data_IF_378632665455
#
_entry.id   IF_378632665455
#
_cell.length_a   1.000
_cell.length_b   1.000
_cell.length_c   1.000
_cell.angle_alpha   90.00
_cell.angle_beta   90.00
_cell.angle_gamma   90.00
#
_symmetry.space_group_name_H-M   'P 1'
#
loop_
_entity.id
_entity.type
_entity.pdbx_description
1 polymer ?
#
# COMPACT_ATOMS: atom_id res chain seq x y z
N UNK A 1 14.73 -27.46 -44.89
CA UNK A 1 13.77 -27.96 -44.56
C UNK A 1 14.02 -28.72 -43.19
N UNK A 2 13.63 -28.39 -41.64
CA UNK A 2 13.62 -28.80 -40.59
C UNK A 2 14.52 -27.79 -39.73
N UNK A 3 14.38 -26.97 -38.99
CA UNK A 3 12.98 -27.55 -37.38
C UNK A 3 12.43 -26.39 -37.16
N UNK A 4 11.38 -26.25 -37.19
CA UNK A 4 10.73 -25.29 -35.77
C UNK A 4 9.80 -26.59 -35.20
N UNK A 5 9.67 -26.11 -34.23
CA UNK A 5 9.62 -27.45 -33.15
C UNK A 5 9.98 -27.73 -31.78
N UNK A 6 10.12 -26.32 -30.51
CA UNK A 6 10.22 -26.46 -28.97
C UNK A 6 9.90 -25.90 -28.19
N UNK A 7 9.32 -24.82 -28.62
CA UNK A 7 9.28 -23.38 -28.25
C UNK A 7 7.41 -23.78 -27.02
N UNK A 8 6.86 -24.80 -27.62
CA UNK A 8 5.33 -24.75 -27.50
C UNK A 8 4.99 -25.19 -25.85
N UNK A 9 5.82 -26.10 -25.54
CA UNK A 9 5.37 -27.37 -24.60
C UNK A 9 6.25 -26.22 -23.10
N UNK A 10 7.00 -25.34 -23.17
CA UNK A 10 7.60 -24.90 -21.75
C UNK A 10 6.38 -23.86 -21.86
N UNK A 11 6.08 -23.26 -22.81
CA UNK A 11 5.25 -22.09 -22.25
C UNK A 11 3.78 -22.61 -21.78
N UNK A 12 2.75 -23.96 -22.03
CA UNK A 12 2.22 -24.69 -21.38
C UNK A 12 2.07 -24.79 -20.61
N UNK A 13 3.49 -25.46 -20.08
CA UNK A 13 3.79 -25.99 -18.31
C UNK A 13 4.16 -24.86 -17.66
N UNK A 14 4.67 -23.62 -17.67
CA UNK A 14 4.81 -22.54 -17.17
C UNK A 14 2.99 -21.82 -16.60
N UNK A 15 2.17 -21.76 -17.87
CA UNK A 15 0.65 -21.75 -17.56
C UNK A 15 -0.10 -21.98 -16.56
N UNK A 16 0.59 -23.68 -16.44
CA UNK A 16 -0.26 -24.83 -15.73
C UNK A 16 0.31 -24.19 -14.08
N UNK A 17 1.43 -24.47 -13.91
CA UNK A 17 1.91 -24.04 -12.55
C UNK A 17 1.72 -22.81 -12.23
N UNK A 18 1.56 -21.77 -12.63
CA UNK A 18 0.90 -20.33 -12.28
C UNK A 18 -0.25 -20.52 -11.50
N UNK A 19 -1.30 -21.31 -12.72
CA UNK A 19 -2.78 -21.72 -12.35
C UNK A 19 -2.87 -22.34 -10.73
N UNK A 20 -2.30 -23.26 -10.88
CA UNK A 20 -1.98 -24.20 -9.48
C UNK A 20 -1.69 -23.58 -8.13
N UNK A 21 -0.31 -22.64 -8.48
CA UNK A 21 -0.19 -21.71 -7.76
C UNK A 21 -1.12 -20.75 -7.15
N UNK A 22 -2.08 -20.02 -7.77
CA UNK A 22 -2.85 -19.52 -7.83
C UNK A 22 -3.97 -19.92 -6.82
N UNK A 23 -4.63 -21.12 -6.89
CA UNK A 23 -5.61 -21.87 -6.28
C UNK A 23 -5.09 -22.44 -5.57
N UNK A 24 -3.82 -22.63 -4.67
CA UNK A 24 -3.17 -23.48 -3.62
C UNK A 24 -3.25 -21.72 -2.75
N UNK A 25 -3.04 -20.57 -3.24
CA UNK A 25 -2.80 -19.34 -2.13
C UNK A 25 -4.43 -19.39 -2.24
N UNK A 26 -5.56 -19.30 -3.14
CA UNK A 26 -7.26 -19.17 -2.58
C UNK A 26 -7.38 -20.05 -1.53
N UNK A 27 -6.91 -21.82 -1.53
CA UNK A 27 -7.21 -22.37 -0.55
C UNK A 27 -6.68 -21.83 0.88
N UNK A 28 -5.24 -21.56 0.91
CA UNK A 28 -4.31 -20.76 2.51
C UNK A 28 -5.74 -19.92 2.38
N UNK A 29 -5.70 -18.99 1.68
CA UNK A 29 -7.04 -17.91 2.10
C UNK A 29 -8.25 -18.29 2.78
N UNK A 30 -8.64 -18.85 2.30
CA UNK A 30 -10.26 -19.33 2.36
C UNK A 30 -10.09 -20.11 4.09
N UNK A 31 -8.93 -21.01 4.24
CA UNK A 31 -8.62 -21.99 5.53
C UNK A 31 -8.14 -21.20 6.64
N UNK A 32 -7.61 -19.92 5.82
CA UNK A 32 -7.05 -18.81 7.26
C UNK A 32 -8.66 -17.74 8.12
N UNK A 33 -9.60 -17.56 6.92
CA UNK A 33 -10.98 -17.18 7.40
C UNK A 33 -11.52 -17.99 7.57
N UNK A 34 -11.32 -19.44 7.66
CA UNK A 34 -12.80 -20.97 8.00
C UNK A 34 -11.84 -20.82 9.70
N UNK A 35 -10.59 -20.77 9.67
CA UNK A 35 -10.05 -20.16 11.20
C UNK A 35 -10.68 -19.77 12.01
N UNK A 36 -10.45 -18.25 11.41
CA UNK A 36 -11.03 -16.90 12.27
C UNK A 36 -12.43 -17.29 12.62
N UNK A 37 -13.49 -17.61 11.53
CA UNK A 37 -14.92 -18.12 11.68
C UNK A 37 -15.14 -19.27 12.78
N UNK A 38 -14.05 -19.98 13.04
CA UNK A 38 -14.37 -20.97 13.83
C UNK A 38 -13.58 -20.88 15.19
N UNK A 39 -12.64 -20.11 15.23
CA UNK A 39 -12.33 -19.36 16.34
C UNK A 39 -13.23 -18.37 17.44
N UNK A 40 -13.85 -17.92 16.50
CA UNK A 40 -14.91 -17.03 16.54
C UNK A 40 -16.19 -17.47 17.25
N UNK A 41 -16.47 -18.86 16.07
CA UNK A 41 -17.65 -19.65 16.85
C UNK A 41 -17.47 -20.22 18.05
N UNK A 42 -16.46 -20.95 17.99
CA UNK A 42 -16.02 -21.62 19.22
C UNK A 42 -15.73 -20.95 20.14
N UNK A 43 -15.32 -19.88 20.31
CA UNK A 43 -15.47 -19.08 21.47
C UNK A 43 -16.96 -18.58 22.00
N UNK A 44 -17.44 -18.30 21.03
CA UNK A 44 -18.94 -17.68 21.48
C UNK A 44 -19.65 -18.72 22.16
N UNK A 45 -19.63 -20.05 21.47
CA UNK A 45 -19.91 -21.65 21.89
C UNK A 45 -19.49 -22.29 23.50
N UNK A 46 -18.38 -21.64 23.56
CA UNK A 46 -17.64 -22.11 25.20
C UNK A 46 -18.19 -20.93 26.13
N UNK A 47 -18.37 -19.49 25.44
CA UNK A 47 -19.13 -18.85 26.53
C UNK A 47 -20.74 -18.96 27.02
N UNK A 48 -21.14 -19.42 25.75
CA UNK A 48 -22.79 -19.45 26.47
C UNK A 48 -23.26 -20.95 26.58
N UNK A 49 -22.42 -21.62 26.89
CA UNK A 49 -23.09 -23.23 26.58
C UNK A 49 -21.84 -23.76 27.76
N UNK A 50 -20.95 -22.72 27.93
CA UNK A 50 -19.82 -23.08 29.40
C UNK A 50 -19.57 -22.76 30.49
N UNK A 51 -21.10 -22.92 31.41
CA UNK A 51 -21.29 -22.33 32.82
C UNK A 51 -20.84 -23.15 33.58
N UNK A 52 -20.78 -24.68 33.52
CA UNK A 52 -20.25 -25.54 34.32
C UNK A 52 -18.81 -25.28 35.05
N UNK A 53 -18.26 -24.86 34.17
CA UNK A 53 -16.62 -24.32 34.69
C UNK A 53 -15.83 -23.18 34.26
N UNK A 54 -15.34 -22.30 35.23
CA UNK A 54 -14.73 -21.37 34.89
C UNK A 54 -13.85 -21.24 33.70
N UNK A 55 -13.16 -22.78 33.57
CA UNK A 55 -11.94 -22.64 32.87
C UNK A 55 -12.66 -22.18 31.20
N UNK A 56 -13.92 -23.03 31.02
CA UNK A 56 -14.76 -23.26 29.64
C UNK A 56 -14.83 -21.55 28.81
N UNK A 57 -15.52 -20.44 29.56
CA UNK A 57 -15.61 -19.25 29.69
C UNK A 57 -14.21 -18.46 29.26
N UNK A 58 -12.99 -18.59 30.03
CA UNK A 58 -11.37 -18.33 29.90
C UNK A 58 -11.31 -18.29 28.84
N UNK A 59 -11.54 -19.95 28.62
CA UNK A 59 -10.76 -20.21 26.96
C UNK A 59 -11.78 -19.66 25.78
N UNK A 60 -12.78 -19.79 25.96
CA UNK A 60 -13.69 -18.80 24.84
C UNK A 60 -13.35 -17.61 24.72
N UNK A 61 -12.96 -16.99 25.81
CA UNK A 61 -12.84 -15.54 25.46
C UNK A 61 -11.10 -15.04 25.21
N UNK A 62 -10.31 -16.10 25.37
CA UNK A 62 -9.14 -16.29 24.47
C UNK A 62 -9.53 -16.38 23.19
N UNK A 63 -10.62 -17.26 22.49
CA UNK A 63 -10.43 -17.35 21.63
C UNK A 63 -11.61 -16.71 20.57
N UNK A 64 -11.96 -16.07 21.18
CA UNK A 64 -12.37 -14.34 21.08
C UNK A 64 -11.49 -13.25 20.82
N UNK A 65 -10.55 -12.97 21.28
CA UNK A 65 -9.42 -12.50 21.44
C UNK A 65 -8.73 -12.77 20.24
N UNK A 66 -8.01 -13.69 19.78
CA UNK A 66 -7.44 -14.53 19.12
C UNK A 66 -8.22 -14.35 17.40
N UNK A 67 -9.77 -14.59 17.45
CA UNK A 67 -10.68 -14.11 16.35
C UNK A 67 -10.63 -12.65 16.03
N UNK A 68 -10.61 -11.97 17.14
CA UNK A 68 -10.75 -10.44 16.88
C UNK A 68 -9.25 -9.67 15.90
N UNK A 69 -8.36 -10.22 16.55
CA UNK A 69 -6.92 -10.08 16.13
C UNK A 69 -6.64 -10.59 14.87
N UNK A 70 -7.15 -12.05 14.16
CA UNK A 70 -7.46 -12.17 13.33
C UNK A 70 -8.71 -11.49 12.12
N UNK A 71 -9.13 -10.62 12.47
CA UNK A 71 -10.37 -10.08 11.59
C UNK A 71 -9.93 -9.61 10.52
N UNK A 72 -11.00 -9.66 9.35
CA UNK A 72 -10.20 -9.18 8.07
C UNK A 72 -10.77 -7.06 8.57
N UNK A 73 -9.49 -7.09 8.02
CA UNK A 73 -9.13 -5.38 8.27
C UNK A 73 -9.72 -4.88 6.29
N UNK A 74 -10.66 -4.26 6.63
CA UNK A 74 -11.23 -3.36 5.33
C UNK A 74 -10.59 -2.13 5.57
N UNK A 75 -9.31 -1.65 4.06
CA UNK A 75 -8.92 -0.39 4.20
C UNK A 75 -10.25 0.96 4.21
N UNK A 76 -9.65 1.57 5.21
CA UNK A 76 -10.84 2.79 5.10
C UNK A 76 -10.17 3.88 4.85
N UNK A 77 -10.88 5.14 4.29
CA UNK A 77 -10.35 6.24 4.10
C UNK A 77 -9.67 6.64 5.58
N UNK A 78 -7.90 7.02 5.51
CA UNK A 78 -7.15 7.26 6.44
C UNK A 78 -8.57 9.02 6.92
N UNK A 79 -8.74 8.79 8.08
CA UNK A 79 -9.62 10.12 8.44
C UNK A 79 -8.39 11.45 8.92
N UNK A 80 -7.41 11.20 8.93
CA UNK A 80 -6.04 12.34 9.27
C UNK A 80 -5.37 12.92 7.77
N UNK A 81 -6.10 12.60 6.72
CA UNK A 81 -5.63 12.54 5.03
C UNK A 81 -6.43 13.31 4.90
N UNK A 82 -6.16 14.68 4.32
CA UNK A 82 -7.33 15.37 3.05
C UNK A 82 -8.39 14.34 1.87
N UNK A 83 -9.61 14.54 1.97
CA UNK A 83 -9.75 13.66 0.73
C UNK A 83 -10.87 14.41 -0.21
N UNK A 84 -10.32 14.66 -0.83
CA UNK A 84 -11.18 15.47 -2.66
C UNK A 84 -12.15 14.70 -2.51
N UNK A 85 -13.65 15.27 -2.88
CA UNK A 85 -14.63 14.88 -3.70
C UNK A 85 -14.19 15.40 -4.94
N UNK A 86 -15.14 15.15 -5.28
CA UNK A 86 -15.54 15.18 -7.13
C UNK A 86 -15.92 16.91 -6.83
N UNK A 87 -16.78 17.58 -6.38
CA UNK A 87 -17.04 18.89 -6.05
C UNK A 87 -15.67 19.84 -5.64
N UNK A 88 -14.99 19.17 -5.25
CA UNK A 88 -13.79 20.23 -4.66
C UNK A 88 -12.76 20.49 -5.24
N UNK A 89 -12.43 18.55 -6.69
CA UNK A 89 -11.55 18.83 -7.62
C UNK A 89 -12.16 18.34 -8.80
N UNK A 90 -13.02 18.83 -9.41
CA UNK A 90 -13.69 19.00 -10.51
C UNK A 90 -12.54 18.37 -11.83
N UNK A 91 -11.40 19.35 -12.39
CA UNK A 91 -10.64 18.79 -13.38
C UNK A 91 -9.35 17.94 -12.70
N UNK A 92 -9.16 17.38 -11.41
CA UNK A 92 -8.14 16.35 -10.94
C UNK A 92 -9.63 14.79 -11.64
N UNK A 93 -10.71 14.97 -10.82
CA UNK A 93 -11.47 13.82 -11.26
C UNK A 93 -11.66 13.70 -12.94
N UNK A 94 -11.95 15.02 -13.58
CA UNK A 94 -11.83 14.58 -15.15
C UNK A 94 -11.04 14.02 -15.64
N UNK A 95 -9.19 14.35 -15.45
CA UNK A 95 -8.50 13.58 -15.90
C UNK A 95 -8.69 12.16 -15.36
N UNK A 96 -8.75 11.88 -14.25
CA UNK A 96 -8.68 10.30 -13.34
C UNK A 96 -9.79 9.82 -13.76
N UNK A 97 -10.68 10.36 -14.78
CA UNK A 97 -11.94 9.28 -15.43
C UNK A 97 -11.32 8.97 -16.84
N UNK A 98 -10.73 9.70 -17.24
CA UNK A 98 -10.59 9.75 -18.61
C UNK A 98 -9.41 8.54 -18.72
N UNK A 99 -8.62 8.65 -17.92
CA UNK A 99 -7.46 7.49 -17.69
C UNK A 99 -8.40 6.06 -16.84
N UNK A 100 -9.26 6.12 -16.02
CA UNK A 100 -9.96 4.82 -15.79
C UNK A 100 -10.78 4.63 -16.91
N UNK A 101 -11.34 5.50 -17.85
CA UNK A 101 -12.08 5.04 -19.04
C UNK A 101 -10.68 4.10 -20.15
N UNK A 102 -9.68 4.81 -20.17
CA UNK A 102 -8.76 4.18 -20.78
C UNK A 102 -8.05 3.35 -20.91
N UNK A 103 -7.91 2.63 -19.26
CA UNK A 103 -7.49 1.54 -18.33
C UNK A 103 -8.47 0.58 -18.51
N UNK A 104 -9.52 1.05 -19.04
CA UNK A 104 -10.86 -0.15 -18.96
C UNK A 104 -11.18 -0.12 -17.28
N UNK A 105 -11.25 0.38 -15.96
CA UNK A 105 -11.63 0.46 -15.33
C UNK A 105 -12.59 0.77 -14.48
N UNK A 106 -12.93 0.98 -13.49
CA UNK A 106 -14.60 1.66 -12.99
C UNK A 106 -13.73 3.51 -12.61
N UNK A 107 -14.84 4.38 -12.65
CA UNK A 107 -14.28 5.43 -12.02
C UNK A 107 -14.10 5.28 -10.64
N UNK A 108 -13.41 6.05 -10.31
CA UNK A 108 -13.10 6.60 -8.73
C UNK A 108 -13.98 7.13 -8.12
N UNK A 109 -13.71 6.63 -6.75
CA UNK A 109 -14.75 6.99 -5.94
C UNK A 109 -14.68 8.28 -4.99
N UNK A 110 -13.45 8.01 -4.78
CA UNK A 110 -12.54 8.91 -3.59
C UNK A 110 -11.06 9.35 -3.97
N UNK A 111 -10.34 10.69 -3.85
CA UNK A 111 -8.90 10.63 -3.91
C UNK A 111 -8.74 11.15 -2.70
N UNK A 112 -7.53 10.82 -1.73
CA UNK A 112 -7.10 11.08 -0.62
C UNK A 112 -5.46 11.39 -1.45
N UNK A 113 -4.86 12.72 -0.30
CA UNK A 113 -3.67 12.96 -0.62
C UNK A 113 -2.88 12.94 0.31
N UNK A 114 -1.88 12.44 0.19
CA UNK A 114 -0.84 12.01 1.72
C UNK A 114 0.43 12.48 1.30
N UNK A 115 1.37 11.97 2.78
CA UNK A 115 2.81 12.34 2.64
C UNK A 115 3.88 11.63 2.10
N UNK A 116 3.28 10.32 1.84
CA UNK A 116 4.57 9.11 1.55
C UNK A 116 4.61 9.65 -0.21
N UNK A 117 5.85 8.58 -0.57
CA UNK A 117 6.34 8.70 -1.51
C UNK A 117 6.03 7.77 -2.14
N UNK A 118 4.07 8.00 -3.04
CA UNK A 118 3.58 6.58 -3.04
C UNK A 118 2.58 7.30 -4.06
N UNK A 119 2.26 6.66 -5.43
CA UNK A 119 0.43 6.51 -5.52
C UNK A 119 0.08 5.17 -5.80
N UNK A 120 -0.92 5.20 -5.04
CA UNK A 120 -1.51 3.37 -4.87
C UNK A 120 -2.85 3.96 -4.95
N UNK A 121 -3.82 2.73 -5.80
CA UNK A 121 -5.48 2.65 -6.04
C UNK A 121 -5.77 1.52 -5.44
N UNK A 122 -6.85 1.35 -4.66
CA UNK A 122 -7.11 0.35 -3.88
C UNK A 122 -8.42 0.64 -3.66
N UNK A 123 -9.22 -0.92 -2.74
CA UNK A 123 -10.81 -0.86 -2.79
C UNK A 123 -10.98 0.04 -1.29
N UNK A 124 -11.57 0.45 -0.50
CA UNK A 124 -11.91 0.65 0.60
C UNK A 124 -13.50 0.72 0.73
N UNK A 125 -13.30 -0.02 1.91
CA UNK A 125 -15.00 -0.10 2.69
C UNK A 125 -15.78 -1.58 2.47
N UNK A 126 -16.60 -1.54 2.68
CA UNK A 126 -17.35 -3.14 3.08
C UNK A 126 -17.87 -2.52 1.46
N UNK A 127 -18.54 -1.57 0.74
CA UNK A 127 -18.97 -1.27 -0.69
C UNK A 127 -17.48 -1.34 -1.68
N UNK A 128 -16.50 -1.84 -1.10
CA UNK A 128 -15.18 -1.76 -2.33
C UNK A 128 -14.93 -0.69 -3.28
N UNK A 129 -15.68 0.85 -2.61
CA UNK A 129 -15.30 2.23 -3.38
C UNK A 129 -13.76 1.96 -3.66
N UNK A 130 -13.77 2.37 -4.90
CA UNK A 130 -12.03 2.56 -5.47
C UNK A 130 -11.37 3.76 -5.38
N UNK A 131 -10.43 3.74 -4.16
CA UNK A 131 -10.27 5.61 -3.37
C UNK A 131 -8.53 5.27 -4.39
N UNK A 132 -8.26 6.45 -4.78
CA UNK A 132 -6.81 6.70 -4.78
C UNK A 132 -6.03 7.84 -4.06
N UNK A 133 -5.03 7.26 -3.83
CA UNK A 133 -4.09 8.14 -2.33
C UNK A 133 -3.09 8.32 -3.62
N UNK A 134 -2.82 10.03 -3.40
CA UNK A 134 -1.76 10.32 -4.08
C UNK A 134 -1.20 10.82 -3.43
N UNK A 135 0.37 10.58 -2.88
CA UNK A 135 1.28 11.33 -2.33
C UNK A 135 1.81 12.53 -2.94
N UNK A 136 2.18 13.86 -2.27
CA UNK A 136 2.40 14.74 -3.11
C UNK A 136 4.07 14.75 -3.23
N UNK A 137 5.04 14.35 -2.33
CA UNK A 137 6.08 14.37 -2.83
C UNK A 137 6.48 13.09 -4.17
N UNK A 138 5.68 12.33 -4.37
CA UNK A 138 5.58 11.94 -5.44
C UNK A 138 5.00 12.80 -7.00
N UNK A 139 3.77 13.16 -6.42
CA UNK A 139 3.03 13.91 -7.37
C UNK A 139 3.98 15.32 -8.31
N UNK A 140 4.63 15.91 -6.89
CA UNK A 140 5.21 17.21 -7.38
C UNK A 140 6.82 16.86 -7.80
N UNK A 141 7.06 15.53 -7.56
CA UNK A 141 8.38 14.89 -8.57
C UNK A 141 8.42 14.60 -9.90
N UNK A 142 6.89 14.34 -10.44
CA UNK A 142 6.66 13.70 -11.18
C UNK A 142 6.03 15.09 -12.50
N UNK A 143 6.45 14.92 -13.66
CA UNK A 143 5.50 16.13 -14.55
C UNK A 143 4.36 15.69 -15.13
N UNK A 144 3.39 16.45 -15.35
CA UNK A 144 1.93 16.37 -16.06
C UNK A 144 2.06 14.54 -16.56
N UNK A 145 2.83 14.35 -17.83
CA UNK A 145 2.69 13.51 -18.01
C UNK A 145 3.05 12.16 -17.90
N UNK A 146 4.26 11.98 -16.55
CA UNK A 146 4.36 11.30 -15.65
C UNK A 146 3.52 10.68 -14.84
N UNK A 147 2.46 11.75 -14.73
CA UNK A 147 1.85 11.88 -13.33
C UNK A 147 0.54 11.03 -13.96
N UNK A 148 0.06 10.92 -15.06
CA UNK A 148 -0.77 10.14 -16.10
C UNK A 148 0.04 8.24 -16.38
N UNK A 149 0.86 8.77 -16.07
CA UNK A 149 1.71 7.27 -16.62
C UNK A 149 1.36 6.31 -14.85
N UNK A 150 1.98 7.51 -13.95
CA UNK A 150 1.90 6.59 -12.43
C UNK A 150 0.58 6.41 -12.32
N UNK A 151 -0.87 7.38 -12.35
CA UNK A 151 -2.07 6.92 -12.29
C UNK A 151 -2.33 5.59 -12.85
N UNK A 152 -2.10 5.34 -14.28
CA UNK A 152 -2.47 4.60 -15.65
C UNK A 152 -2.03 3.20 -14.47
N UNK A 153 -0.58 3.26 -14.18
CA UNK A 153 -0.04 1.86 -13.80
C UNK A 153 -0.73 1.40 -12.57
N UNK A 154 -1.00 2.58 -11.56
CA UNK A 154 -1.95 2.31 -10.54
C UNK A 154 -3.64 1.33 -10.54
N UNK A 155 -4.11 2.23 -11.53
CA UNK A 155 -5.48 1.76 -12.00
C UNK A 155 -5.66 0.30 -12.83
N UNK A 156 -4.28 0.17 -13.58
CA UNK A 156 -4.16 -1.22 -14.41
C UNK A 156 -3.55 -2.17 -13.45
N UNK A 157 -2.68 -1.94 -12.62
CA UNK A 157 -2.76 -2.97 -11.34
C UNK A 157 -3.73 -3.81 -10.82
N UNK A 158 -4.57 -2.33 -10.04
CA UNK A 158 -5.61 -2.88 -9.69
C UNK A 158 -7.34 -3.72 -10.83
N UNK A 159 -6.70 -3.48 -12.24
CA UNK A 159 -7.25 -4.05 -13.11
C UNK A 159 -6.91 -5.18 -13.52
N UNK A 160 -5.95 -5.61 -13.11
CA UNK A 160 -4.75 -7.18 -14.07
C UNK A 160 -5.36 -8.03 -13.06
N UNK A 161 -6.46 -8.07 -11.96
CA UNK A 161 -6.79 -9.75 -11.01
C UNK A 161 -7.99 -9.44 -10.93
N UNK A 162 -8.55 -10.95 -10.70
CA UNK A 162 -9.91 -10.69 -9.92
C UNK A 162 -9.83 -9.84 -9.00
N UNK A 163 -10.76 -8.77 -8.42
CA UNK A 163 -10.51 -7.88 -7.45
C UNK A 163 -11.57 -8.96 -6.10
N UNK A 164 -11.94 -9.47 -6.47
CA UNK A 164 -12.53 -10.26 -5.07
C UNK A 164 -11.55 -11.18 -4.77
N UNK A 165 -10.94 -12.14 -5.52
CA UNK A 165 -9.74 -13.10 -4.91
C UNK A 165 -8.39 -12.12 -4.61
N UNK A 166 -7.95 -11.10 -5.22
CA UNK A 166 -6.66 -10.25 -4.52
C UNK A 166 -7.13 -9.66 -3.29
N UNK A 167 -8.65 -9.35 -2.89
CA UNK A 167 -9.21 -8.52 -1.64
C UNK A 167 -9.14 -9.73 -0.72
N UNK A 168 -9.30 -11.59 -0.77
CA UNK A 168 -9.42 -12.63 0.02
C UNK A 168 -7.95 -12.86 0.52
N UNK A 169 -6.76 -12.82 -0.47
CA UNK A 169 -5.43 -13.21 -0.56
C UNK A 169 -4.95 -11.62 0.51
N UNK A 170 -5.17 -10.69 -0.17
CA UNK A 170 -4.86 -9.29 0.86
C UNK A 170 -5.40 -9.51 2.40
N UNK A 171 -6.50 -9.80 2.52
CA UNK A 171 -6.80 -9.58 4.07
C UNK A 171 -6.76 -10.65 4.89
N UNK A 172 -6.10 -12.10 4.19
CA UNK A 172 -5.69 -13.04 5.28
C UNK A 172 -4.24 -12.64 5.18
N UNK A 173 -3.53 -12.23 4.49
CA UNK A 173 -1.95 -11.59 4.23
C UNK A 173 -2.43 -10.74 6.39
N UNK A 174 -3.00 -9.68 5.98
CA UNK A 174 -3.21 -8.80 6.88
C UNK A 174 -3.48 -9.24 8.63
N UNK A 175 -4.65 -10.01 8.44
CA UNK A 175 -5.34 -10.94 9.27
C UNK A 175 -3.48 -11.34 10.04
N UNK A 176 -2.81 -12.42 8.91
CA UNK A 176 -1.78 -13.14 9.45
C UNK A 176 -0.27 -12.27 10.11
N UNK A 177 -0.60 -11.04 9.49
CA UNK A 177 0.43 -9.99 10.07
C UNK A 177 0.08 -9.57 11.53
N UNK A 178 -1.15 -8.74 11.48
CA UNK A 178 -1.98 -8.34 12.59
C UNK A 178 -1.48 -10.08 14.06
N UNK A 179 -1.85 -11.05 13.24
CA UNK A 179 -2.04 -12.24 14.62
C UNK A 179 -0.06 -12.11 14.92
N UNK A 180 0.79 -11.87 14.25
CA UNK A 180 2.03 -12.03 13.90
C UNK A 180 2.67 -11.22 15.24
N UNK A 181 2.07 -9.68 14.74
CA UNK A 181 2.22 -8.19 16.01
C UNK A 181 2.04 -8.70 17.34
N UNK A 182 0.75 -8.72 17.65
CA UNK A 182 -0.40 -8.88 18.79
C UNK A 182 0.14 -10.04 19.59
N UNK A 183 1.04 -11.51 19.31
CA UNK A 183 1.87 -12.17 19.69
C UNK A 183 3.36 -11.92 19.84
N UNK A 184 3.57 -10.39 19.57
CA UNK A 184 5.27 -9.78 19.74
C UNK A 184 4.95 -9.19 20.85
N UNK A 185 3.90 -9.16 21.24
CA UNK A 185 3.39 -7.66 22.66
C UNK A 185 3.83 -6.77 21.72
N UNK A 186 3.74 -6.02 20.79
CA UNK A 186 3.59 -4.50 20.26
C UNK A 186 2.04 -4.11 19.51
N UNK A 187 1.77 -2.68 19.99
CA UNK A 187 1.24 -2.54 19.66
C UNK A 187 0.68 -2.50 17.93
N UNK A 188 0.46 -2.64 17.14
CA UNK A 188 0.84 -2.22 15.55
C UNK A 188 0.93 -0.91 15.44
N UNK A 189 1.35 -0.18 14.56
CA UNK A 189 1.19 1.19 14.05
C UNK A 189 0.18 1.84 13.55
N UNK A 190 -0.91 0.90 13.55
CA UNK A 190 -2.37 1.14 13.31
C UNK A 190 -3.37 1.56 13.85
N UNK A 191 -3.13 0.65 15.11
CA UNK A 191 -3.87 0.94 16.17
C UNK A 191 -4.47 1.87 16.73
N UNK A 192 -3.73 3.24 16.65
CA UNK A 192 -3.40 4.65 17.50
C UNK A 192 -4.70 5.06 17.13
N UNK A 193 -5.94 4.65 16.27
CA UNK A 193 -6.93 5.83 15.94
C UNK A 193 -8.12 4.43 17.06
N UNK A 194 -7.93 3.69 17.00
CA UNK A 194 -8.44 2.27 18.02
C UNK A 194 -8.83 3.12 19.65
N UNK A 195 -7.33 3.54 20.19
CA UNK A 195 -7.30 3.73 21.39
C UNK A 195 -8.35 4.91 22.07
N UNK A 196 -9.02 5.39 21.08
CA UNK A 196 -10.15 6.16 21.86
C UNK A 196 -11.79 5.90 21.86
N UNK A 197 -11.48 4.64 21.75
CA UNK A 197 -12.93 3.68 21.86
C UNK A 197 -12.71 3.27 23.35
N UNK A 198 -13.90 3.44 24.58
CA UNK A 198 -13.69 2.81 25.88
C UNK A 198 -13.61 1.19 25.98
N UNK A 199 -13.82 0.55 24.65
CA UNK A 199 -13.45 -0.77 24.29
C UNK A 199 -12.74 -1.43 24.50
N UNK A 200 -11.52 -0.56 24.34
CA UNK A 200 -10.63 -0.70 24.18
C UNK A 200 -9.04 -0.49 25.31
N UNK A 201 -9.53 0.44 26.07
CA UNK A 201 -9.13 0.66 27.52
C UNK A 201 -9.12 -0.48 28.49
N UNK A 202 -10.27 -1.34 28.12
CA UNK A 202 -10.69 -2.32 28.89
C UNK A 202 -9.85 -3.59 28.41
N UNK A 203 -9.16 -3.80 26.79
CA UNK A 203 -8.74 -4.41 26.79
C UNK A 203 -6.94 -4.21 27.16
N UNK A 204 -7.08 -3.46 27.18
CA UNK A 204 -5.48 -2.55 27.40
C UNK A 204 -5.05 -2.83 28.69
N UNK A 205 -5.41 -2.62 29.64
CA UNK A 205 -6.40 -2.98 31.06
C UNK A 205 -5.80 -4.46 31.40
N UNK A 206 -6.82 -5.51 30.71
CA UNK A 206 -6.88 -6.85 30.72
C UNK A 206 -5.33 -7.19 29.56
N UNK A 207 -4.89 -7.02 28.88
CA UNK A 207 -3.78 -7.11 28.54
C UNK A 207 -2.46 -6.36 29.27
N UNK A 208 -2.47 -5.06 30.30
CA UNK A 208 -1.60 -5.25 31.51
C UNK A 208 -1.82 -6.00 32.58
N UNK A 209 -2.81 -6.43 32.82
CA UNK A 209 -3.16 -7.58 33.74
C UNK A 209 -3.01 -8.77 33.44
N UNK A 210 -2.70 -9.08 32.58
CA UNK A 210 -1.81 -10.64 32.04
C UNK A 210 -0.42 -10.24 31.58
N UNK A 211 0.12 -8.90 31.14
CA UNK A 211 1.27 -8.94 31.13
C UNK A 211 2.15 -8.91 32.64
N UNK A 212 1.60 -8.33 34.14
CA UNK A 212 1.76 -8.37 35.41
C UNK A 212 1.49 -9.77 35.90
N UNK A 213 0.70 -10.60 34.80
CA UNK A 213 0.42 -12.43 35.16
C UNK A 213 1.44 -12.88 34.88
N UNK A 214 2.04 -12.51 33.61
CA UNK A 214 2.93 -13.06 32.88
C UNK A 214 4.68 -13.08 33.20
N UNK A 215 4.79 -12.30 34.37
CA UNK A 215 5.94 -12.70 35.69
C UNK A 215 6.60 -14.20 36.16
N UNK A 216 5.32 -15.06 35.52
CA UNK A 216 5.37 -16.41 35.44
C UNK A 216 5.50 -17.03 34.30
N UNK A 217 5.44 -16.36 33.21
CA UNK A 217 5.09 -16.74 31.59
C UNK A 217 6.57 -17.39 30.98
N UNK A 218 7.02 -18.40 31.08
CA UNK A 218 8.13 -19.15 30.04
C UNK A 218 7.05 -19.82 29.57
N UNK A 219 5.79 -20.19 30.13
CA UNK A 219 4.92 -21.47 29.89
C UNK A 219 4.16 -20.52 28.43
N UNK A 220 3.77 -19.59 28.93
CA UNK A 220 2.65 -18.50 27.97
C UNK A 220 3.38 -18.05 26.53
N UNK A 221 4.80 -18.17 26.45
CA UNK A 221 5.71 -17.70 25.14
C UNK A 221 6.11 -18.81 24.46
N UNK A 222 5.97 -20.19 25.15
CA UNK A 222 6.09 -21.26 24.27
C UNK A 222 4.87 -21.45 23.51
N UNK A 223 3.69 -20.88 24.25
CA UNK A 223 2.23 -21.41 23.67
C UNK A 223 1.80 -20.89 22.77
N UNK A 224 2.78 -19.44 22.50
CA UNK A 224 2.53 -18.59 21.50
C UNK A 224 3.44 -18.51 20.64
N UNK A 225 4.40 -19.58 20.47
CA UNK A 225 5.34 -19.67 19.67
C UNK A 225 4.72 -20.18 18.68
N UNK A 226 4.25 -21.46 19.06
CA UNK A 226 3.76 -22.20 17.49
C UNK A 226 2.64 -21.66 16.98
N UNK A 227 1.75 -21.06 17.33
CA UNK A 227 0.63 -20.24 16.52
C UNK A 227 1.64 -18.83 15.80
N UNK A 228 2.56 -17.99 16.33
CA UNK A 228 3.56 -17.17 15.69
C UNK A 228 3.81 -17.73 13.94
N UNK A 229 4.69 -18.94 14.53
CA UNK A 229 5.72 -19.51 13.71
C UNK A 229 4.62 -20.14 12.32
N UNK A 230 3.55 -20.79 12.64
CA UNK A 230 2.16 -21.17 11.66
C UNK A 230 2.24 -19.76 10.79
N UNK A 231 1.87 -18.71 11.71
CA UNK A 231 1.02 -17.14 11.29
C UNK A 231 2.09 -16.95 9.91
N UNK A 232 3.60 -16.67 10.37
CA UNK A 232 4.68 -16.15 10.24
C UNK A 232 5.01 -17.01 8.44
N UNK A 233 4.63 -18.59 8.50
CA UNK A 233 5.39 -19.70 7.68
C UNK A 233 4.33 -19.77 6.61
N UNK A 234 2.82 -19.35 7.04
CA UNK A 234 1.48 -19.53 6.11
C UNK A 234 1.84 -18.14 5.24
N UNK A 235 1.95 -16.86 6.17
CA UNK A 235 2.45 -15.64 5.48
C UNK A 235 3.60 -15.92 4.50
N UNK A 236 4.58 -16.28 4.62
CA UNK A 236 5.58 -16.26 3.86
C UNK A 236 4.98 -16.89 2.54
N UNK A 237 4.77 -18.40 2.48
CA UNK A 237 4.23 -19.20 1.46
C UNK A 237 2.91 -18.60 0.62
N UNK A 238 1.83 -18.15 1.56
CA UNK A 238 1.05 -17.50 0.50
C UNK A 238 1.73 -16.26 -0.78
N UNK A 239 2.71 -15.78 0.05
CA UNK A 239 3.59 -14.72 -0.54
C UNK A 239 4.46 -15.30 -1.65
N UNK A 240 4.65 -16.14 -1.58
CA UNK A 240 5.51 -17.20 -2.28
C UNK A 240 4.26 -17.40 -3.68
N UNK A 241 3.40 -18.12 -3.54
CA UNK A 241 2.26 -18.79 -4.17
C UNK A 241 1.69 -17.34 -4.99
N UNK A 242 1.86 -16.53 -4.24
CA UNK A 242 1.35 -15.04 -5.25
C UNK A 242 2.30 -14.58 -6.28
N UNK A 243 3.93 -14.50 -5.73
CA UNK A 243 4.47 -13.58 -6.45
C UNK A 243 4.39 -14.16 -8.13
N UNK A 244 4.18 -15.22 -8.77
CA UNK A 244 3.94 -15.06 -10.35
C UNK A 244 2.84 -14.26 -11.34
N UNK A 245 2.12 -14.18 -10.25
CA UNK A 245 0.62 -13.32 -10.41
C UNK A 245 0.51 -12.32 -10.31
N UNK A 246 1.49 -11.48 -9.55
CA UNK A 246 2.29 -10.29 -9.10
C UNK A 246 2.63 -9.82 -10.10
N UNK A 247 4.03 -10.57 -10.45
CA UNK A 247 4.98 -10.41 -11.55
C UNK A 247 4.36 -9.90 -12.77
N UNK A 248 3.27 -10.83 -13.47
CA UNK A 248 2.45 -10.35 -14.42
C UNK A 248 1.42 -9.31 -14.20
N UNK A 249 0.81 -9.33 -13.38
CA UNK A 249 0.03 -8.07 -13.45
C UNK A 249 0.95 -6.58 -12.82
N UNK A 250 2.22 -6.52 -12.52
CA UNK A 250 2.83 -5.64 -12.84
C UNK A 250 3.74 -4.85 -14.13
N UNK A 251 3.83 -6.43 -14.42
CA UNK A 251 3.77 -5.53 -16.45
C UNK A 251 2.83 -5.51 -17.41
N UNK A 252 1.64 -6.24 -17.15
CA UNK A 252 0.59 -5.76 -17.72
C UNK A 252 0.38 -4.16 -17.17
N UNK A 253 0.31 -3.95 -15.85
CA UNK A 253 0.19 -2.62 -15.48
C UNK A 253 1.18 -1.35 -16.13
N UNK A 254 2.48 -1.54 -16.27
CA UNK A 254 3.25 -0.76 -17.25
C UNK A 254 3.10 -1.04 -18.23
N UNK A 255 2.37 -1.92 -19.23
CA UNK A 255 2.51 -1.55 -20.82
C UNK A 255 0.65 -0.97 -20.73
N UNK A 256 0.13 -0.99 -19.83
CA UNK A 256 -1.14 0.10 -19.73
C UNK A 256 -0.82 1.67 -19.41
N UNK A 257 0.10 1.46 -18.37
CA UNK A 257 0.64 2.67 -18.45
C UNK A 257 1.50 3.50 -19.84
N UNK A 258 2.41 2.72 -20.33
CA UNK A 258 2.73 3.45 -21.36
C UNK A 258 1.68 3.76 -22.66
N UNK A 259 0.85 2.62 -23.01
CA UNK A 259 -0.24 2.99 -23.84
C UNK A 259 -1.05 4.08 -23.52
N UNK A 260 -1.23 4.42 -22.11
CA UNK A 260 -2.04 6.03 -21.78
C UNK A 260 -1.30 6.68 -22.27
N UNK A 261 0.11 7.20 -21.37
CA UNK A 261 0.76 8.70 -21.24
C UNK A 261 1.88 7.84 -22.29
N UNK A 262 2.05 6.86 -22.62
CA UNK A 262 3.83 7.10 -23.75
C UNK A 262 4.40 6.17 -22.52
N UNK A 263 5.10 5.46 -23.81
CA UNK A 263 6.53 4.75 -23.21
C UNK A 263 7.35 5.56 -22.30
N UNK A 264 7.68 6.43 -22.95
CA UNK A 264 8.93 7.41 -22.34
C UNK A 264 8.15 7.72 -21.17
N UNK A 265 7.05 8.39 -20.47
CA UNK A 265 6.59 9.11 -20.00
C UNK A 265 6.65 7.48 -18.58
N UNK A 266 6.05 6.16 -18.72
CA UNK A 266 5.72 5.01 -18.27
C UNK A 266 7.41 4.94 -17.82
N UNK A 267 8.51 4.55 -18.50
CA UNK A 267 9.81 4.48 -17.92
C UNK A 267 10.48 5.73 -17.41
N UNK A 268 9.66 6.90 -17.29
CA UNK A 268 10.56 8.22 -16.32
C UNK A 268 9.25 7.86 -15.32
N UNK A 269 8.47 7.82 -15.22
CA UNK A 269 7.65 7.67 -14.12
C UNK A 269 8.24 6.56 -12.91
N UNK A 270 8.33 5.34 -13.73
CA UNK A 270 9.21 4.28 -13.26
C UNK A 270 10.61 4.50 -12.27
N UNK A 271 11.14 5.10 -13.08
CA UNK A 271 12.64 5.69 -12.56
C UNK A 271 12.56 6.49 -11.76
N UNK A 272 11.45 7.53 -11.57
CA UNK A 272 10.93 8.70 -10.16
C UNK A 272 10.94 7.80 -9.16
N UNK A 273 10.49 6.47 -9.17
CA UNK A 273 10.37 5.68 -7.88
C UNK A 273 11.55 5.64 -7.04
N UNK A 274 12.94 5.50 -7.82
CA UNK A 274 14.05 5.38 -7.52
C UNK A 274 14.68 6.94 -6.66
N UNK A 275 13.94 7.79 -6.75
CA UNK A 275 14.11 9.09 -5.58
C UNK A 275 13.73 8.75 -4.66
N UNK A 276 12.97 7.87 -3.61
CA UNK A 276 12.00 7.75 -3.01
C UNK A 276 12.65 8.44 -1.83
N UNK A 277 14.10 7.78 -1.56
CA UNK A 277 14.86 7.93 0.03
C UNK A 277 15.38 9.24 -0.28
N UNK A 278 15.35 10.19 -1.32
CA UNK A 278 16.40 11.37 -1.68
C UNK A 278 15.88 12.11 -1.31
N UNK A 279 13.76 12.02 -1.85
CA UNK A 279 12.94 12.84 -1.55
C UNK A 279 12.56 12.96 -0.21
N UNK A 280 12.64 11.39 0.20
CA UNK A 280 11.92 11.44 1.63
C UNK A 280 12.90 12.36 2.80
N UNK A 281 14.27 12.23 2.64
CA UNK A 281 15.38 13.13 3.61
C UNK A 281 15.15 14.40 3.11
N UNK A 282 14.70 14.95 1.81
CA UNK A 282 14.25 16.15 1.54
C UNK A 282 13.56 16.64 2.60
N UNK A 283 12.28 16.30 2.67
CA UNK A 283 11.11 16.79 2.77
C UNK A 283 11.11 16.66 4.60
N UNK A 284 11.78 15.85 5.00
CA UNK A 284 12.43 16.04 6.70
C UNK A 284 13.51 17.33 6.87
N UNK A 285 13.91 17.16 6.14
CA UNK A 285 15.16 18.17 5.91
C UNK A 285 13.97 19.89 6.13
N UNK A 286 13.62 19.97 4.89
CA UNK A 286 13.05 21.10 5.31
C UNK A 286 11.83 21.13 6.39
N UNK A 287 11.50 19.84 6.28
CA UNK A 287 10.19 19.74 7.91
C UNK A 287 10.98 20.60 9.51
N UNK A 288 12.07 20.09 9.37
CA UNK A 288 12.76 20.67 10.56
C UNK A 288 13.33 22.16 10.18
N UNK A 289 13.43 22.43 9.07
CA UNK A 289 13.75 23.63 8.77
C UNK A 289 13.04 24.64 9.45
N UNK A 290 11.45 24.48 8.32
CA UNK A 290 10.17 25.30 8.56
C UNK A 290 9.87 25.26 10.26
N UNK A 291 10.10 24.11 10.98
CA UNK A 291 9.83 24.60 12.49
C UNK A 291 10.20 25.34 13.31
N UNK A 292 11.84 25.43 12.51
CA UNK A 292 12.79 25.96 13.73
C UNK A 292 12.73 27.12 13.26
N UNK A 293 12.85 27.64 12.05
CA UNK A 293 12.48 29.28 11.51
C UNK A 293 11.32 29.46 12.14
N UNK A 294 9.91 28.73 11.91
CA UNK A 294 8.81 28.82 12.70
C UNK A 294 8.55 29.65 14.28
N UNK A 295 9.31 28.84 15.13
CA UNK A 295 9.78 29.64 16.31
C UNK A 295 10.24 30.43 16.36
N UNK A 296 11.40 31.18 15.58
CA UNK A 296 11.53 32.50 15.93
C UNK A 296 10.63 33.70 15.02
N UNK A 297 9.46 33.06 15.04
CA UNK A 297 8.64 34.27 14.80
C UNK A 297 7.85 34.29 13.32
N UNK A 298 8.37 33.15 12.28
CA UNK A 298 8.11 33.17 10.76
C UNK A 298 7.59 32.05 10.59
N UNK A 299 5.96 31.55 11.28
CA UNK A 299 5.77 30.38 11.37
C UNK A 299 4.70 30.35 10.38
N UNK A 300 4.22 30.81 9.31
CA UNK A 300 3.41 30.93 8.29
C UNK A 300 4.06 30.47 6.76
N UNK A 301 4.99 31.57 6.61
CA UNK A 301 5.85 31.47 5.59
C UNK A 301 6.30 30.23 4.83
N UNK A 302 7.62 29.70 5.86
CA UNK A 302 8.08 27.95 5.92
C UNK A 302 6.45 27.12 5.92
N UNK A 303 6.07 27.23 6.37
CA UNK A 303 4.92 25.90 5.83
C UNK A 303 4.04 26.21 4.76
N UNK A 304 4.23 27.16 3.80
CA UNK A 304 3.44 27.39 2.72
C UNK A 304 4.72 27.14 1.34
N UNK A 305 5.78 27.60 1.67
CA UNK A 305 7.20 27.10 1.41
C UNK A 305 7.55 25.94 0.84
N UNK A 306 7.04 24.73 1.24
CA UNK A 306 7.70 23.49 1.95
C UNK A 306 7.75 22.86 0.51
N UNK A 307 6.37 22.60 0.18
CA UNK A 307 6.03 22.19 -1.07
C UNK A 307 7.09 22.67 -2.33
N UNK A 308 7.45 24.32 -2.30
CA UNK A 308 7.55 24.72 -3.59
C UNK A 308 9.18 24.52 -3.30
N UNK A 309 9.84 24.33 -2.52
CA UNK A 309 11.30 24.21 -2.47
C UNK A 309 11.32 22.65 -2.66
N UNK A 310 10.86 22.23 -2.26
CA UNK A 310 10.16 20.21 -2.74
C UNK A 310 10.45 20.43 -4.31
N UNK A 311 9.41 20.97 -4.87
CA UNK A 311 9.16 20.81 -6.29
C UNK A 311 10.52 21.37 -7.02
N UNK A 312 10.59 22.13 -6.74
CA UNK A 312 12.17 23.11 -7.19
C UNK A 312 13.91 21.91 -6.89
N UNK A 313 13.66 21.13 -5.57
CA UNK A 313 14.86 20.20 -5.55
C UNK A 313 14.33 19.03 -6.23
N UNK A 314 12.98 18.30 -6.46
CA UNK A 314 12.68 16.82 -7.31
C UNK A 314 13.23 17.39 -8.50
N UNK A 315 13.06 18.41 -9.12
CA UNK A 315 12.90 19.00 -10.85
C UNK A 315 14.49 18.79 -11.07
N UNK A 316 15.40 19.30 -9.69
CA UNK A 316 17.00 19.08 -9.99
C UNK A 316 17.24 17.79 -10.32
N UNK A 317 16.93 16.57 -9.29
CA UNK A 317 17.32 15.23 -9.45
C UNK A 317 16.28 14.50 -10.40
N UNK A 318 15.47 15.09 -10.91
CA UNK A 318 14.78 14.24 -12.06
C UNK A 318 15.51 14.69 -13.43
N UNK A 319 15.98 15.88 -13.35
CA UNK A 319 16.94 15.81 -14.68
C UNK A 319 18.49 15.68 -14.50
N UNK A 320 18.91 15.19 -13.22
CA UNK A 320 19.83 13.89 -13.41
C UNK A 320 20.00 12.44 -13.05
N UNK A 321 18.35 12.09 -13.26
CA UNK A 321 17.92 10.47 -13.23
C UNK A 321 17.46 10.70 -14.95
N UNK A 322 17.24 11.78 -15.65
CA UNK A 322 16.94 11.80 -17.29
C UNK A 322 18.18 11.43 -18.11
N UNK A 323 19.27 12.34 -17.00
CA UNK A 323 20.73 12.12 -18.18
C UNK A 323 21.63 11.07 -17.65
N UNK A 324 21.36 10.04 -16.64
CA UNK A 324 22.23 9.51 -15.88
C UNK A 324 22.04 8.02 -16.80
N UNK A 325 22.94 7.14 -17.53
CA UNK A 325 23.01 6.00 -17.89
C UNK A 325 22.38 5.14 -16.86
N UNK A 326 21.35 3.98 -17.05
CA UNK A 326 20.34 3.15 -16.32
C UNK A 326 21.28 2.08 -15.38
N UNK A 327 23.01 2.70 -15.20
CA UNK A 327 23.51 2.08 -14.13
C UNK A 327 23.80 2.54 -12.48
N UNK A 328 22.95 3.79 -12.77
CA UNK A 328 23.30 4.70 -11.50
C UNK A 328 21.94 4.36 -10.54
N UNK A 329 21.60 3.44 -9.58
CA UNK A 329 20.69 2.74 -8.90
C UNK A 329 20.80 1.32 -8.29
N UNK A 330 21.77 1.45 -7.25
CA UNK A 330 21.41 0.21 -6.55
C UNK A 330 20.60 0.67 -5.66
N UNK A 331 19.25 -0.68 -5.68
CA UNK A 331 18.56 -0.49 -4.53
C UNK A 331 19.85 -0.49 -3.20
N UNK A 332 19.61 0.19 -2.16
CA UNK A 332 20.09 0.27 -0.70
C UNK A 332 19.19 -1.23 -0.36
N UNK A 333 20.06 -1.78 0.64
CA UNK A 333 19.35 -3.56 0.77
C UNK A 333 18.45 -3.42 1.76
N UNK A 334 17.97 -2.04 2.14
CA UNK A 334 16.95 -2.12 3.19
C UNK A 334 15.51 -1.01 2.57
N UNK A 335 15.67 -0.27 1.55
CA UNK A 335 14.56 0.06 1.34
C UNK A 335 13.45 -0.61 0.19
N UNK A 336 11.83 -0.38 0.18
CA UNK A 336 10.85 -1.09 0.15
C UNK A 336 10.56 -2.18 0.11
N UNK A 337 11.46 -3.50 0.67
CA UNK A 337 11.20 -4.71 1.39
C UNK A 337 9.37 -4.85 2.12
N UNK A 338 9.51 -3.63 2.98
CA UNK A 338 8.80 -4.36 4.54
C UNK A 338 7.26 -4.15 4.05
N UNK A 339 6.81 -2.92 3.06
CA UNK A 339 5.30 -3.18 3.27
C UNK A 339 4.03 -4.06 2.60
N UNK A 340 4.45 -4.53 1.82
CA UNK A 340 3.66 -6.09 1.10
C UNK A 340 4.19 -7.03 1.22
N UNK A 341 5.42 -7.38 1.30
CA UNK A 341 5.91 -8.67 1.05
C UNK A 341 5.64 -9.57 -0.15
N UNK A 342 5.54 -9.00 -0.99
CA UNK A 342 5.68 -9.10 -2.26
C UNK A 342 7.13 -8.78 -3.12
N UNK A 343 7.64 -9.70 -3.54
CA UNK A 343 9.20 -9.17 -4.34
C UNK A 343 8.64 -8.84 -5.54
N UNK A 344 8.31 -7.00 -5.55
CA UNK A 344 8.01 -6.93 -6.99
C UNK A 344 9.45 -6.90 -8.07
N UNK A 345 8.73 -6.91 -9.31
CA UNK A 345 9.54 -7.22 -10.39
C UNK A 345 11.13 -6.12 -10.26
N UNK A 346 12.37 -6.28 -10.40
CA UNK A 346 13.50 -4.71 -9.81
C UNK A 346 12.85 -3.86 -11.15
N UNK A 347 12.73 -2.73 -10.36
CA UNK A 347 12.81 -1.57 -11.47
C UNK A 347 13.30 -1.37 -12.82
N UNK A 348 14.71 -1.86 -12.76
CA UNK A 348 14.98 -2.39 -13.70
C UNK A 348 14.73 -3.53 -14.92
N UNK A 349 14.29 -4.42 -14.53
CA UNK A 349 13.56 -5.79 -15.40
C UNK A 349 12.25 -5.15 -16.03
N UNK A 350 11.89 -4.00 -15.28
CA UNK A 350 10.18 -3.67 -16.13
C UNK A 350 10.81 -2.36 -16.88
N UNK A 351 11.71 -1.76 -16.34
CA UNK A 351 12.23 -0.33 -17.04
C UNK A 351 12.68 -1.22 -18.71
N UNK A 352 13.51 -1.91 -18.47
CA UNK A 352 13.86 -2.74 -20.03
C UNK A 352 12.80 -3.64 -20.65
N UNK A 353 12.20 -3.88 -20.31
CA UNK A 353 11.26 -4.27 -20.76
C UNK A 353 10.00 -3.30 -21.58
N UNK A 354 10.04 -2.39 -21.38
CA UNK A 354 9.33 -1.37 -21.70
C UNK A 354 9.83 -0.93 -22.99
N UNK A 355 11.22 -0.94 -22.74
CA UNK A 355 11.94 -0.26 -23.92
C UNK A 355 12.13 -1.41 -25.17
N UNK A 356 12.17 -2.68 -24.84
CA UNK A 356 11.94 -3.86 -25.79
C UNK A 356 10.42 -3.70 -25.91
N UNK A 357 9.49 -3.30 -25.80
CA UNK A 357 8.26 -3.33 -26.37
C UNK A 357 8.43 -2.34 -27.44
N UNK A 358 7.07 -2.51 -28.66
CA UNK A 358 6.98 -1.16 -29.06
C UNK A 358 6.81 0.50 -28.74
N UNK A 359 7.41 1.20 -28.99
CA UNK A 359 7.34 2.77 -28.62
C UNK A 359 6.23 3.01 -28.82
N UNK A 360 5.02 3.34 -27.51
CA UNK A 360 3.93 3.89 -28.13
C UNK A 360 3.46 5.47 -27.88
N UNK A 361 2.97 6.05 -28.45
CA UNK A 361 2.74 7.35 -28.11
C UNK A 361 1.82 7.78 -27.40
N UNK A 362 1.51 8.91 -26.91
CA UNK A 362 0.44 9.38 -25.88
C UNK A 362 -1.03 8.78 -26.41
N UNK A 363 -1.42 8.61 -25.32
CA UNK A 363 -2.95 8.43 -25.57
C UNK A 363 -3.57 9.63 -24.90
N UNK A 364 -3.26 10.12 -24.02
CA UNK A 364 -3.64 10.97 -22.98
C UNK A 364 -2.83 11.85 -23.25
N UNK A 365 -2.84 13.13 -23.58
CA UNK A 365 -1.85 14.55 -22.99
C UNK A 365 -2.42 15.56 -22.28
N UNK A 366 -1.41 15.68 -21.45
CA UNK A 366 -2.00 16.91 -20.12
C UNK A 366 -2.00 18.04 -21.03
N UNK A 367 -3.31 18.64 -20.97
CA UNK A 367 -3.59 20.22 -20.93
C UNK A 367 -3.47 21.18 -19.86
N UNK A 368 -2.30 22.25 -20.44
CA UNK A 368 -2.03 23.16 -19.53
C UNK A 368 -2.92 23.60 -18.25
N UNK A 369 -4.12 23.94 -19.23
CA UNK A 369 -4.72 24.63 -18.34
C UNK A 369 -5.72 23.50 -17.07
N UNK A 370 -5.48 23.00 -17.55
CA UNK A 370 -6.36 21.61 -16.79
C UNK A 370 -5.29 21.13 -15.78
N UNK A 371 -3.71 21.31 -16.02
CA UNK A 371 -2.93 20.68 -15.05
C UNK A 371 -2.71 22.06 -13.99
N UNK A 372 -2.89 23.29 -14.62
CA UNK A 372 -2.89 24.60 -13.57
C UNK A 372 -3.98 24.91 -12.40
N UNK A 373 -5.68 24.23 -13.40
CA UNK A 373 -6.27 23.86 -12.18
C UNK A 373 -6.09 22.74 -11.17
N UNK A 374 -5.95 21.84 -11.69
CA UNK A 374 -5.73 20.82 -10.66
C UNK A 374 -4.27 20.91 -9.83
N UNK A 375 -3.65 22.03 -10.15
CA UNK A 375 -2.56 22.95 -8.84
C UNK A 375 -3.37 23.65 -8.10
N UNK A 376 -4.69 24.06 -8.11
CA UNK A 376 -5.20 24.80 -7.19
C UNK A 376 -6.14 24.18 -6.87
N UNK A 377 -6.31 23.26 -7.50
CA UNK A 377 -7.29 22.18 -6.18
C UNK A 377 -6.69 21.57 -5.31
N UNK A 378 -5.58 21.21 -5.41
CA UNK A 378 -4.35 20.63 -4.55
C UNK A 378 -3.93 21.57 -3.64
N UNK A 379 -4.04 22.71 -3.45
CA UNK A 379 -3.47 24.20 -2.70
C UNK A 379 -3.60 24.00 -1.61
N UNK A 380 -5.62 23.58 -0.78
CA UNK A 380 -5.56 23.04 0.34
C UNK A 380 -5.35 22.34 0.79
N UNK A 381 -5.10 21.09 0.48
CA UNK A 381 -5.02 19.56 0.73
C UNK A 381 -3.40 19.62 0.83
N UNK A 382 -2.82 20.46 -0.01
CA UNK A 382 -1.15 21.21 0.32
C UNK A 382 -0.89 21.47 1.65
N UNK A 383 -1.38 22.57 1.83
CA UNK A 383 -1.32 23.31 3.14
C UNK A 383 -1.63 23.03 4.84
N UNK A 384 -2.64 22.04 4.14
CA UNK A 384 -3.08 20.94 5.33
C UNK A 384 -1.86 20.33 5.90
N UNK A 385 -1.57 19.44 4.26
CA UNK A 385 -0.13 18.39 4.96
C UNK A 385 0.97 18.98 5.09
N UNK A 386 1.32 20.04 4.81
CA UNK A 386 2.60 20.98 5.06
C UNK A 386 2.90 20.97 6.78
N UNK A 387 1.28 21.23 6.92
CA UNK A 387 1.67 21.44 8.83
C UNK A 387 1.41 20.25 8.98
N UNK A 388 0.85 19.08 9.02
CA UNK A 388 1.23 17.65 9.47
C UNK A 388 2.78 17.47 9.71
N UNK A 389 2.74 17.16 8.69
CA UNK A 389 4.36 16.95 8.14
C UNK A 389 5.71 18.04 9.21
N UNK A 390 5.27 19.25 9.31
CA UNK A 390 5.73 19.80 9.88
C UNK A 390 6.36 19.34 11.78
N UNK A 391 4.52 18.85 12.19
CA UNK A 391 4.25 18.86 13.45
C UNK A 391 4.64 17.30 13.56
N UNK A 392 4.73 16.41 12.76
CA UNK A 392 5.01 14.57 12.97
C UNK A 392 6.10 14.44 12.77
N UNK A 393 6.66 15.37 12.00
CA UNK A 393 8.56 14.69 12.12
C UNK A 393 9.74 15.49 13.09
N UNK A 394 8.94 16.39 13.34
CA UNK A 394 9.56 16.69 14.34
C UNK A 394 9.74 15.87 16.13
N UNK A 395 8.63 15.34 15.92
CA UNK A 395 8.50 14.93 17.55
C UNK A 395 8.57 13.11 17.21
N UNK A 396 8.94 12.60 15.86
CA UNK A 396 9.43 11.27 15.78
C UNK A 396 10.79 11.12 15.89
#
# INVERSE_FOLDING_TARGET
MRGSGSSDGTDGAAHGHAGAATAAAYGIACLVHLVTAGLLTGGLLLIVLGFETVVQPVVGLVMLALAGSLRPRFARLDPDLPALRRADAPALYELLDRIADTVGVRRLDAVQVGTEFTVRAGACGIGRRLKLEVGLPLWLTLTPQERIAAVAHELGRHASGDPRRAALVSTALASLAAGAELAEGRPGEGDTHLAASPTVRWADDMAQAAARFNARGQVANWALWLPRLAARGTGRLLLRLTRPGTRRAEFRADALAARTASTEAAVRALRAQGLADSVSLEVHRLAVAAYTFGRAGGTREGEQDLWEKLAAHAAGLSDRVRVAPAEAGTPGPDGAAAADGAVLPAARARVDRLLQAPHLPAVITPDATATEAIGNELRGPMRLLARKVVQDRVFA
#
